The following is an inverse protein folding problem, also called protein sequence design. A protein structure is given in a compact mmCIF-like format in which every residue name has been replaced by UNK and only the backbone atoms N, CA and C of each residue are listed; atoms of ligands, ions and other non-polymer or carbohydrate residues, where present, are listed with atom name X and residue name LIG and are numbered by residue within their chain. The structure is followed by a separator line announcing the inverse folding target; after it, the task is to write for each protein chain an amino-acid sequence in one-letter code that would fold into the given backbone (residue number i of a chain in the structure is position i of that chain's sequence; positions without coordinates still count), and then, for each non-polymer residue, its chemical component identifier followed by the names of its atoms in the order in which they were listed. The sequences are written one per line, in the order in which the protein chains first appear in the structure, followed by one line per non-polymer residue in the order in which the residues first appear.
data_IF_937732666769
#
_entry.id   IF_937732666769
#
_cell.length_a   1.000
_cell.length_b   1.000
_cell.length_c   1.000
_cell.angle_alpha   90.00
_cell.angle_beta   90.00
_cell.angle_gamma   90.00
#
_symmetry.space_group_name_H-M   'P 1'
#
loop_
_entity.id
_entity.type
_entity.pdbx_description
1 polymer ?
#
# COMPACT_ATOMS: atom_id res chain seq x y z
N UNK A 1 23.80 29.80 17.54
CA UNK A 1 22.99 28.77 16.23
C UNK A 1 21.68 28.49 15.93
N UNK A 2 21.13 29.58 14.94
CA UNK A 2 19.72 28.74 14.48
C UNK A 2 20.22 27.52 13.53
N UNK A 3 19.34 26.81 14.07
CA UNK A 3 18.94 25.28 13.10
C UNK A 3 17.83 25.80 12.62
N UNK A 4 18.20 25.48 11.42
CA UNK A 4 17.14 25.96 9.67
C UNK A 4 16.41 25.05 9.72
N UNK A 5 14.79 25.13 10.95
CA UNK A 5 13.71 23.84 11.22
C UNK A 5 13.24 23.92 9.26
N UNK A 6 13.71 23.82 8.52
CA UNK A 6 13.01 23.71 6.93
C UNK A 6 13.45 21.94 6.58
N UNK A 7 14.67 21.84 7.40
CA UNK A 7 15.03 20.45 7.72
C UNK A 7 13.72 19.45 7.79
N UNK A 8 13.55 19.95 9.06
CA UNK A 8 12.61 19.24 10.09
C UNK A 8 11.36 19.05 9.14
N UNK A 9 10.57 20.40 8.59
CA UNK A 9 9.60 20.41 8.11
C UNK A 9 9.43 19.88 6.55
N UNK A 10 10.56 20.06 6.20
CA UNK A 10 10.78 18.63 4.69
C UNK A 10 10.66 17.25 5.26
N UNK A 11 10.87 17.00 5.77
CA UNK A 11 10.99 15.40 6.43
C UNK A 11 9.72 14.89 6.88
N UNK A 12 8.73 16.19 7.99
CA UNK A 12 7.68 15.61 8.28
C UNK A 12 6.86 15.24 7.18
N UNK A 13 6.80 16.64 6.40
CA UNK A 13 6.16 16.62 5.26
C UNK A 13 6.13 15.45 4.26
N UNK A 14 7.12 15.00 3.86
CA UNK A 14 7.20 13.89 3.31
C UNK A 14 6.91 12.69 3.60
N UNK A 15 6.53 12.20 5.00
CA UNK A 15 6.79 10.95 6.19
C UNK A 15 4.70 11.58 6.03
N UNK A 16 4.17 12.23 5.90
CA UNK A 16 2.98 12.58 5.97
C UNK A 16 2.62 12.20 4.42
N UNK A 17 3.51 12.76 3.50
CA UNK A 17 3.00 12.28 2.36
C UNK A 17 3.09 11.14 1.94
N UNK A 18 3.89 10.33 2.21
CA UNK A 18 4.02 9.09 1.87
C UNK A 18 3.05 8.13 2.81
N UNK A 19 2.96 7.85 3.89
CA UNK A 19 1.63 7.71 4.53
C UNK A 19 0.53 7.96 3.78
N UNK A 20 0.15 8.82 3.53
CA UNK A 20 -1.55 9.65 2.59
C UNK A 20 -0.69 8.66 1.11
N UNK A 21 0.02 8.24 0.92
CA UNK A 21 -0.13 7.30 -0.59
C UNK A 21 -0.43 6.14 -0.10
N UNK A 22 0.52 5.59 0.85
CA UNK A 22 0.12 4.19 1.67
C UNK A 22 -1.08 3.61 1.98
N UNK A 23 -1.79 4.65 2.64
CA UNK A 23 -3.18 4.52 3.01
C UNK A 23 -3.80 4.49 1.31
N UNK A 24 -4.15 5.64 0.72
CA UNK A 24 -4.40 5.33 -0.78
C UNK A 24 -4.67 4.00 -1.34
N UNK A 25 -3.45 4.06 -1.33
CA UNK A 25 -2.51 2.23 -2.51
C UNK A 25 -3.49 0.88 -1.90
N UNK A 26 -3.60 1.12 -0.31
CA UNK A 26 -4.56 0.27 0.14
C UNK A 26 -5.50 0.23 -0.29
N UNK A 27 -6.44 1.39 0.07
CA UNK A 27 -7.83 1.50 -0.48
C UNK A 27 -7.65 1.28 -1.84
N UNK A 28 -7.42 1.57 -2.60
CA UNK A 28 -6.98 1.23 -4.23
C UNK A 28 -7.08 -0.27 -4.23
N UNK A 29 -6.29 -1.13 -4.01
CA UNK A 29 -6.18 -2.49 -4.11
C UNK A 29 -7.28 -3.00 -3.51
N UNK A 30 -8.17 -2.88 -2.28
CA UNK A 30 -9.04 -3.27 -1.90
C UNK A 30 -10.67 -2.91 -3.03
N UNK A 31 -10.70 -1.66 -3.07
CA UNK A 31 -11.54 -1.54 -4.16
C UNK A 31 -11.47 -2.23 -5.45
N UNK A 32 -10.30 -2.40 -5.94
CA UNK A 32 -10.03 -3.33 -7.32
C UNK A 32 -10.89 -5.16 -7.11
N UNK A 33 -9.75 -5.59 -6.17
CA UNK A 33 -10.51 -6.88 -5.43
C UNK A 33 -12.01 -6.75 -5.86
N UNK A 34 -12.92 -6.06 -4.74
CA UNK A 34 -14.26 -5.48 -4.41
C UNK A 34 -14.85 -5.67 -5.56
N UNK A 35 -14.15 -4.82 -6.48
CA UNK A 35 -14.91 -4.54 -7.92
C UNK A 35 -14.90 -6.11 -8.92
N UNK A 36 -13.84 -6.72 -8.87
CA UNK A 36 -14.02 -7.84 -9.29
C UNK A 36 -14.81 -9.23 -8.90
N UNK A 37 -15.42 -8.87 -7.56
CA UNK A 37 -15.80 -10.04 -7.05
C UNK A 37 -15.03 -11.17 -6.21
N UNK A 38 -13.87 -10.83 -5.80
CA UNK A 38 -12.65 -11.28 -5.05
C UNK A 38 -13.37 -11.22 -3.66
N UNK A 39 -13.79 -12.09 -3.05
CA UNK A 39 -13.63 -12.21 -1.91
C UNK A 39 -12.32 -11.81 -0.97
N UNK A 40 -12.46 -11.01 0.14
CA UNK A 40 -10.95 -10.75 0.59
C UNK A 40 -11.08 -10.86 2.08
N UNK A 41 -10.40 -11.93 2.84
CA UNK A 41 -10.87 -12.14 4.20
C UNK A 41 -9.76 -11.11 5.12
N UNK A 42 -10.51 -11.29 6.22
CA UNK A 42 -9.65 -10.36 7.40
C UNK A 42 -8.65 -9.70 7.46
N UNK A 43 -7.95 -11.50 7.18
CA UNK A 43 -6.41 -11.15 7.88
C UNK A 43 -5.87 -10.56 6.38
N UNK A 44 -6.33 -10.76 5.15
CA UNK A 44 -5.53 -10.17 3.70
C UNK A 44 -5.92 -8.66 4.07
N UNK A 45 -7.27 -8.48 4.02
CA UNK A 45 -7.29 -6.66 4.21
C UNK A 45 -6.54 -6.22 5.34
N UNK A 46 -6.32 -7.15 6.82
CA UNK A 46 -5.29 -6.26 7.52
C UNK A 46 -3.79 -6.12 6.80
N UNK A 47 -3.39 -7.49 5.96
CA UNK A 47 -1.81 -7.38 5.99
C UNK A 47 -1.99 -6.11 4.43
N UNK A 48 -3.11 -5.79 3.46
CA UNK A 48 -2.94 -4.57 2.69
C UNK A 48 -2.65 -3.31 3.64
N UNK A 49 -3.86 -3.27 4.71
CA UNK A 49 -4.16 -2.18 5.34
C UNK A 49 -2.46 -1.55 6.29
N UNK A 50 -2.15 -2.75 6.80
CA UNK A 50 -0.77 -2.35 7.41
C UNK A 50 0.78 -2.39 6.78
N UNK A 51 0.52 -2.23 4.77
CA UNK A 51 1.71 -2.13 4.60
C UNK A 51 1.77 -0.48 4.46
N UNK A 52 2.77 0.03 4.96
CA UNK A 52 3.33 1.69 4.70
C UNK A 52 4.25 1.98 3.51
N UNK A 53 4.73 0.90 2.61
CA UNK A 53 4.98 1.46 1.35
C UNK A 53 4.53 1.15 0.02
N UNK A 54 4.30 2.83 -0.23
CA UNK A 54 3.51 2.79 -1.52
C UNK A 54 4.40 2.28 -2.81
N UNK A 55 5.44 2.13 -2.82
CA UNK A 55 5.96 1.29 -4.06
C UNK A 55 5.43 -0.19 -3.86
N UNK A 56 5.29 -1.12 -2.89
CA UNK A 56 4.46 -2.26 -2.52
C UNK A 56 3.24 -2.25 -3.20
N UNK A 57 2.63 -1.07 -2.63
CA UNK A 57 1.13 -1.48 -2.81
C UNK A 57 1.01 -0.82 -4.16
N UNK A 58 1.31 -0.25 -4.96
CA UNK A 58 1.57 0.35 -6.40
C UNK A 58 1.78 -1.69 -7.14
N UNK A 59 2.83 -2.07 -6.87
CA UNK A 59 2.94 -3.48 -7.28
C UNK A 59 1.60 -4.43 -7.15
N UNK A 60 1.26 -4.30 -6.06
CA UNK A 60 0.22 -5.53 -5.45
C UNK A 60 -1.23 -4.92 -6.41
N UNK A 61 -1.38 -3.43 -6.20
CA UNK A 61 -2.62 -3.29 -7.61
C UNK A 61 -2.38 -3.34 -8.72
N UNK A 62 -1.24 -3.49 -9.42
CA UNK A 62 -1.34 -4.25 -10.64
C UNK A 62 -1.30 -5.47 -10.42
N UNK A 63 -1.04 -6.37 -9.38
CA UNK A 63 -1.48 -7.53 -9.72
C UNK A 63 -3.10 -7.71 -9.07
N UNK A 64 -3.57 -7.18 -8.83
CA UNK A 64 -5.37 -6.86 -8.27
C UNK A 64 -5.79 -6.90 -9.10
N UNK A 65 -5.38 -6.45 -10.37
CA UNK A 65 -6.34 -6.12 -11.56
C UNK A 65 -6.52 -7.93 -12.56
N UNK A 66 -5.25 -8.83 -11.85
CA UNK A 66 -5.27 -10.21 -12.94
C UNK A 66 -5.36 -11.36 -12.25
N UNK A 67 -4.79 -11.51 -10.48
CA UNK A 67 -4.25 -12.84 -9.60
C UNK A 67 -6.01 -12.91 -9.73
N UNK A 68 -6.47 -14.14 -9.70
CA UNK A 68 -7.69 -15.11 -9.45
C UNK A 68 -8.19 -14.89 -8.30
N UNK A 69 -7.18 -14.93 -7.06
CA UNK A 69 -7.87 -14.63 -5.84
C UNK A 69 -7.01 -13.15 -4.63
N UNK A 70 -7.57 -12.80 -3.57
CA UNK A 70 -6.88 -11.87 -2.69
C UNK A 70 -5.64 -12.28 -2.06
N UNK A 71 -4.87 -13.53 -1.78
CA UNK A 71 -3.27 -13.93 -1.48
C UNK A 71 -2.78 -13.95 -2.36
N UNK A 72 -3.15 -13.89 -4.11
CA UNK A 72 -2.19 -13.94 -4.86
C UNK A 72 -1.52 -12.70 -5.31
N UNK A 73 -1.67 -11.23 -4.75
CA UNK A 73 -1.72 -10.42 -4.85
C UNK A 73 -0.01 -9.82 -3.84
N UNK A 74 0.32 -11.35 -3.47
CA UNK A 74 1.76 -11.28 -2.34
C UNK A 74 2.37 -12.20 -2.61
N UNK A 75 1.92 -12.91 -4.05
CA UNK A 75 3.33 -14.11 -4.37
C UNK A 75 4.79 -13.87 -5.44
N UNK A 76 4.96 -12.75 -5.38
CA UNK A 76 6.45 -12.38 -5.66
C UNK A 76 7.47 -11.98 -4.49
N UNK A 77 6.93 -11.90 -3.24
CA UNK A 77 7.75 -11.52 -2.15
C UNK A 77 7.97 -13.19 -1.51
N UNK A 78 7.47 -14.04 -2.51
CA UNK A 78 8.59 -15.57 -1.87
C UNK A 78 9.13 -16.30 -2.79
N UNK A 79 9.61 -15.84 -3.92
CA UNK A 79 10.77 -15.54 -4.81
C UNK A 79 12.03 -15.01 -4.73
N UNK A 80 12.05 -15.32 -3.49
CA UNK A 80 13.69 -14.76 -2.90
C UNK A 80 14.58 -15.91 -1.85
#
# INVERSE_FOLDING_TARGET
MAVDLSFYKSYLSEEIRDEGRAQRGAEDILLVLETRGIDVPDDIRGRITACDDPELLRRRLARAVTVPSAQEIFAQEDDG
#
